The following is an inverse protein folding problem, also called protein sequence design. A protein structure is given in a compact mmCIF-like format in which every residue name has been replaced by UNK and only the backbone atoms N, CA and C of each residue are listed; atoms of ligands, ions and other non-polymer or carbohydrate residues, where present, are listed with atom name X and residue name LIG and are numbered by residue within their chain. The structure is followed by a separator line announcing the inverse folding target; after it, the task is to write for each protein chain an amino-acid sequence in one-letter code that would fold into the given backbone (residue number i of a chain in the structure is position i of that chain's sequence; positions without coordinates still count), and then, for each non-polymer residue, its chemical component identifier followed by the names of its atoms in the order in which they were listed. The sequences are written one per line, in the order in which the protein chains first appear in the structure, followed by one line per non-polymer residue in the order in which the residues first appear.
data_IF_617658896270
#
_entry.id   IF_617658896270
#
_cell.length_a   1.000
_cell.length_b   1.000
_cell.length_c   1.000
_cell.angle_alpha   90.00
_cell.angle_beta   90.00
_cell.angle_gamma   90.00
#
_symmetry.space_group_name_H-M   'P 1'
#
loop_
_entity.id
_entity.type
_entity.pdbx_description
1 polymer ?
#
# COMPACT_ATOMS: atom_id res chain seq x y z
N UNK A 1 -16.60 -17.67 -6.29
CA UNK A 1 -15.26 -17.07 -6.03
C UNK A 1 -14.78 -16.16 -5.53
N UNK A 2 -13.76 -16.25 -5.05
CA UNK A 2 -13.21 -15.34 -4.21
C UNK A 2 -12.48 -13.99 -4.78
N UNK A 3 -13.02 -12.76 -4.11
CA UNK A 3 -13.03 -11.41 -5.07
C UNK A 3 -11.30 -11.27 -4.02
N UNK A 4 -10.36 -10.82 -5.16
CA UNK A 4 -9.06 -10.50 -4.67
C UNK A 4 -9.15 -8.62 -4.40
N UNK A 5 -10.03 -8.34 -5.17
CA UNK A 5 -10.24 -6.49 -4.99
C UNK A 5 -10.59 -5.72 -4.05
N UNK A 6 -10.06 -4.74 -3.68
CA UNK A 6 -10.97 -3.80 -2.64
C UNK A 6 -10.68 -2.25 -3.51
N UNK A 7 -11.60 -1.63 -2.71
CA UNK A 7 -11.33 -0.46 -2.89
C UNK A 7 -11.54 0.55 -1.95
N UNK A 8 -10.62 0.89 -1.92
CA UNK A 8 -10.13 2.17 -0.72
C UNK A 8 -9.95 3.57 -1.73
N UNK A 9 -9.94 4.55 -0.19
CA UNK A 9 -10.21 6.00 -0.76
C UNK A 9 -8.68 6.42 -0.17
N UNK A 10 -8.15 7.19 -1.05
CA UNK A 10 -6.97 8.36 -0.51
C UNK A 10 -7.41 9.05 0.48
N UNK A 11 -6.87 9.25 1.38
CA UNK A 11 -7.02 10.25 2.40
C UNK A 11 -6.53 11.42 2.19
N UNK A 12 -6.92 12.43 2.97
CA UNK A 12 -5.72 13.82 3.40
C UNK A 12 -5.53 13.99 4.66
N UNK A 13 -3.96 13.49 5.24
CA UNK A 13 -3.41 13.47 6.37
C UNK A 13 -2.58 14.96 6.44
N UNK A 14 -3.11 15.32 7.61
CA UNK A 14 -2.29 16.59 8.12
C UNK A 14 -1.19 16.62 8.65
N UNK A 15 0.17 16.73 8.47
CA UNK A 15 1.43 16.68 8.74
C UNK A 15 1.85 17.75 9.52
N UNK A 16 1.11 18.86 8.73
CA UNK A 16 1.55 20.25 9.43
C UNK A 16 0.29 20.63 9.13
N UNK A 17 -0.37 22.17 9.68
CA UNK A 17 -0.89 23.10 9.14
C UNK A 17 -1.43 23.40 8.00
N UNK A 18 -1.38 23.60 7.38
CA UNK A 18 -1.42 23.85 6.06
C UNK A 18 -1.93 23.08 5.03
N UNK A 19 -1.46 21.66 5.06
CA UNK A 19 -1.84 21.04 3.86
C UNK A 19 -1.91 19.43 4.12
N UNK A 20 -2.57 19.53 3.43
CA UNK A 20 -2.80 17.41 3.87
C UNK A 20 -2.24 17.03 2.85
N UNK A 21 -1.41 15.91 3.59
CA UNK A 21 -0.35 14.72 2.40
C UNK A 21 -1.59 14.02 1.89
N UNK A 22 -1.46 13.58 0.78
CA UNK A 22 -2.05 12.55 -0.11
C UNK A 22 -1.23 11.02 0.67
N UNK A 23 -2.79 10.51 1.27
CA UNK A 23 -2.38 9.14 1.75
C UNK A 23 -3.35 8.11 1.36
N UNK A 24 -2.49 6.93 1.19
CA UNK A 24 -3.29 5.75 1.04
C UNK A 24 -2.53 4.75 2.02
N UNK A 25 -3.69 4.37 2.91
CA UNK A 25 -3.42 3.21 4.18
C UNK A 25 -4.22 1.71 3.34
N UNK A 26 -3.03 1.00 3.81
CA UNK A 26 -3.62 -0.38 3.65
C UNK A 26 -3.26 -1.12 4.72
N UNK A 27 -4.35 -1.51 5.51
CA UNK A 27 -3.96 -2.62 6.56
C UNK A 27 -5.14 -3.99 6.36
N UNK A 28 -4.46 -4.93 7.79
CA UNK A 28 -5.32 -5.87 7.99
C UNK A 28 -5.16 -7.19 7.41
N UNK A 29 -5.46 -8.23 8.25
CA UNK A 29 -4.84 -9.40 8.17
C UNK A 29 -4.58 -9.83 6.81
N UNK A 30 -6.05 -9.83 5.48
CA UNK A 30 -5.50 -10.19 4.29
C UNK A 30 -4.04 -9.48 3.68
N UNK A 31 -3.43 -8.78 4.23
CA UNK A 31 -2.08 -8.66 3.41
C UNK A 31 -1.17 -9.61 3.82
N UNK A 32 -1.69 -10.35 4.98
CA UNK A 32 -0.53 -11.22 5.14
C UNK A 32 -0.97 -12.72 4.50
N UNK A 33 -2.40 -12.64 3.65
CA UNK A 33 -2.71 -13.67 3.03
C UNK A 33 -1.73 -13.94 1.83
N UNK A 34 -1.32 -12.44 1.35
CA UNK A 34 -0.84 -12.29 0.17
C UNK A 34 0.73 -12.35 0.33
N UNK A 35 0.99 -12.64 1.65
CA UNK A 35 2.59 -12.60 1.44
C UNK A 35 3.72 -11.13 2.37
N UNK A 36 2.36 -10.20 2.29
CA UNK A 36 2.51 -9.26 2.96
C UNK A 36 3.04 -8.80 4.55
N UNK A 37 4.04 -9.61 4.94
CA UNK A 37 4.39 -9.50 6.75
C UNK A 37 5.05 -8.65 7.09
N UNK A 38 4.81 -7.73 8.41
CA UNK A 38 5.65 -7.44 9.00
C UNK A 38 7.24 -8.06 8.79
N UNK A 39 7.88 -6.93 8.84
CA UNK A 39 9.36 -6.70 8.50
C UNK A 39 9.60 -6.67 7.09
N UNK A 40 8.87 -7.18 6.33
CA UNK A 40 9.47 -6.78 4.73
C UNK A 40 9.24 -5.53 4.20
N UNK A 41 10.20 -5.46 3.42
CA UNK A 41 9.94 -4.26 2.32
C UNK A 41 9.17 -4.47 1.28
N UNK A 42 8.71 -3.87 0.63
CA UNK A 42 8.37 -3.58 -0.60
C UNK A 42 8.71 -2.51 -1.47
N UNK A 43 8.36 -2.82 -2.91
CA UNK A 43 8.63 -1.88 -3.89
C UNK A 43 7.05 -1.70 -4.42
N UNK A 44 7.27 -0.04 -4.27
CA UNK A 44 5.79 0.48 -5.45
C UNK A 44 6.77 1.42 -6.45
N UNK A 45 6.15 0.81 -7.48
CA UNK A 45 6.23 0.89 -8.84
C UNK A 45 4.95 2.16 -9.20
N UNK A 46 5.52 3.51 -9.47
CA UNK A 46 4.31 4.34 -9.85
C UNK A 46 4.43 4.97 -11.39
N UNK A 47 3.14 4.95 -11.62
CA UNK A 47 2.51 5.17 -12.92
C UNK A 47 1.40 6.34 -12.65
N UNK A 48 1.10 6.79 -13.69
CA UNK A 48 -0.14 7.60 -13.62
C UNK A 48 -1.30 6.97 -13.49
N UNK A 49 -2.00 6.68 -12.35
CA UNK A 49 -3.39 6.62 -11.73
C UNK A 49 -3.27 5.28 -11.47
N UNK A 50 -1.98 4.42 -11.37
CA UNK A 50 -1.90 2.90 -10.51
C UNK A 50 -0.11 3.40 -10.02
N UNK A 51 -0.26 2.29 -9.15
CA UNK A 51 0.67 1.86 -8.12
C UNK A 51 0.63 0.39 -7.85
N UNK A 52 2.15 -0.11 -8.54
CA UNK A 52 2.11 -1.70 -8.26
C UNK A 52 3.17 -2.01 -7.25
N UNK A 53 2.50 -2.33 -6.39
CA UNK A 53 3.55 -2.97 -4.70
C UNK A 53 3.63 -4.13 -5.02
N UNK A 54 5.13 -4.51 -4.65
CA UNK A 54 5.47 -5.66 -4.78
C UNK A 54 6.16 -5.89 -3.56
N UNK A 55 6.68 -7.16 -3.15
CA UNK A 55 7.67 -7.35 -2.42
C UNK A 55 8.69 -7.59 -2.72
N UNK A 56 9.60 -6.77 -1.86
CA UNK A 56 11.12 -6.61 -2.19
C UNK A 56 11.69 -8.02 -2.11
N UNK A 57 12.27 -8.47 -2.57
CA UNK A 57 13.50 -9.86 -2.46
C UNK A 57 14.47 -9.72 -2.45
N UNK A 58 15.03 -9.85 -1.12
CA UNK A 58 16.44 -10.06 -0.69
C UNK A 58 17.03 -10.88 -1.30
N UNK A 59 17.94 -10.75 -2.61
CA UNK A 59 18.55 -11.58 -2.83
C UNK A 59 19.70 -11.06 -2.73
N UNK A 60 20.91 -12.17 -2.27
CA UNK A 60 21.94 -12.26 -1.67
C UNK A 60 22.83 -12.35 -2.58
#
# INVERSE_FOLDING_TARGET
MEKNNRTLKVYGMSNNRYNDTHTIMMKGKWLEKFGFKVGLKYNVDCQNGKLIISIKKNIN
#
